data_IF_432386581866
#
_entry.id   IF_432386581866
#
_cell.length_a   1.000
_cell.length_b   1.000
_cell.length_c   1.000
_cell.angle_alpha   90.00
_cell.angle_beta   90.00
_cell.angle_gamma   90.00
#
_symmetry.space_group_name_H-M   'P 1'
#
loop_
_entity.id
_entity.type
_entity.pdbx_description
1 polymer ?
#
# COMPACT_ATOMS: atom_id res chain seq x y z
N UNK A 1 -45.58 32.13 67.46
CA UNK A 1 -45.92 32.00 65.56
C UNK A 1 -45.80 31.13 64.82
N UNK A 2 -46.11 30.01 64.72
CA UNK A 2 -46.11 29.07 63.54
C UNK A 2 -44.97 29.20 62.99
N UNK A 3 -44.35 27.24 62.95
CA UNK A 3 -44.63 26.28 61.95
C UNK A 3 -43.91 26.22 60.80
N UNK A 4 -43.24 25.50 60.51
CA UNK A 4 -43.53 24.19 59.35
C UNK A 4 -41.98 24.15 58.77
N UNK A 5 -41.61 22.59 58.47
CA UNK A 5 -40.98 21.75 58.04
C UNK A 5 -41.06 21.75 56.86
N UNK A 6 -40.32 21.81 56.00
CA UNK A 6 -40.24 20.75 54.92
C UNK A 6 -38.24 19.83 54.14
N UNK A 7 -38.65 18.37 54.54
CA UNK A 7 -37.57 17.98 54.15
C UNK A 7 -37.70 17.79 52.71
N UNK A 8 -36.15 17.31 51.96
CA UNK A 8 -36.08 16.37 51.04
C UNK A 8 -34.81 15.87 50.72
N UNK A 9 -34.36 14.61 51.20
CA UNK A 9 -33.58 14.00 50.68
C UNK A 9 -32.99 13.64 49.10
N UNK A 10 -31.99 13.61 48.95
CA UNK A 10 -31.69 12.59 48.27
C UNK A 10 -29.96 12.57 48.03
N UNK A 11 -29.46 11.28 48.54
CA UNK A 11 -28.10 11.27 48.10
C UNK A 11 -27.53 10.60 46.57
N UNK A 12 -26.49 10.49 46.60
CA UNK A 12 -25.99 8.95 45.82
C UNK A 12 -26.03 10.14 43.77
N UNK A 13 -24.93 10.53 43.64
CA UNK A 13 -24.20 10.58 42.45
C UNK A 13 -22.81 10.10 42.16
N UNK A 14 -22.73 9.18 42.60
CA UNK A 14 -20.39 8.73 42.54
C UNK A 14 -20.80 7.37 42.11
N UNK A 15 -21.95 6.39 41.90
CA UNK A 15 -21.49 5.27 41.45
C UNK A 15 -22.19 5.44 40.29
N UNK A 16 -22.50 6.39 39.13
CA UNK A 16 -22.98 6.43 37.86
C UNK A 16 -21.95 6.51 36.97
N UNK A 17 -20.42 6.96 37.12
CA UNK A 17 -19.93 7.30 36.36
C UNK A 17 -18.59 5.99 35.77
N UNK A 18 -19.25 5.12 36.84
CA UNK A 18 -18.08 3.86 36.47
C UNK A 18 -18.93 2.30 35.90
N UNK A 19 -19.70 2.64 35.71
CA UNK A 19 -20.69 1.49 35.13
C UNK A 19 -20.78 1.84 33.07
N UNK A 20 -20.71 2.90 33.13
CA UNK A 20 -20.49 3.47 31.46
C UNK A 20 -19.59 3.35 30.78
N UNK A 21 -18.38 3.07 31.47
CA UNK A 21 -17.40 2.65 30.55
C UNK A 21 -17.44 1.13 30.16
N UNK A 22 -17.92 0.17 31.49
CA UNK A 22 -18.00 -1.03 30.91
C UNK A 22 -19.28 -1.41 29.94
N UNK A 23 -20.10 -0.54 29.88
CA UNK A 23 -21.01 -0.70 29.07
C UNK A 23 -20.87 -0.65 27.01
N UNK A 24 -19.49 0.77 26.96
CA UNK A 24 -19.42 0.84 26.10
C UNK A 24 -18.16 -0.31 25.06
N UNK A 25 -18.01 -1.76 26.39
CA UNK A 25 -17.35 -2.87 25.22
C UNK A 25 -18.53 -3.77 25.03
N UNK A 26 -19.86 -3.65 25.47
CA UNK A 26 -20.74 -4.69 25.09
C UNK A 26 -21.66 -4.34 23.65
N UNK A 27 -21.59 -3.89 22.99
CA UNK A 27 -21.98 -3.75 21.65
C UNK A 27 -21.76 -3.94 20.43
N UNK A 28 -20.25 -4.22 20.29
CA UNK A 28 -19.68 -5.02 19.57
C UNK A 28 -19.49 -6.66 19.11
N UNK A 29 -20.83 -7.34 19.90
CA UNK A 29 -21.08 -8.30 19.93
C UNK A 29 -22.30 -8.86 19.32
N UNK A 30 -22.96 -7.87 17.76
CA UNK A 30 -23.99 -8.15 17.70
C UNK A 30 -24.20 -7.99 16.34
N UNK A 31 -23.47 -9.06 15.35
CA UNK A 31 -24.68 -9.66 14.09
C UNK A 31 -22.82 -10.21 13.16
N UNK A 32 -23.08 -11.42 13.87
CA UNK A 32 -22.26 -12.46 13.23
C UNK A 32 -23.04 -13.38 12.59
N UNK A 33 -23.24 -13.38 10.89
CA UNK A 33 -24.31 -14.41 10.93
C UNK A 33 -24.28 -15.49 10.91
N UNK A 34 -25.22 -16.84 11.68
CA UNK A 34 -25.37 -17.86 12.07
C UNK A 34 -24.67 -19.09 11.22
N UNK A 35 -23.38 -19.25 10.98
CA UNK A 35 -22.64 -19.79 10.13
C UNK A 35 -21.51 -20.36 10.90
N UNK A 36 -20.88 -19.75 11.89
CA UNK A 36 -19.71 -20.28 13.13
C UNK A 36 -20.26 -21.32 13.86
N UNK A 37 -20.38 -22.45 13.31
CA UNK A 37 -20.55 -24.08 14.07
C UNK A 37 -19.70 -25.16 13.73
N UNK A 38 -18.41 -24.76 14.25
CA UNK A 38 -17.41 -25.69 14.35
C UNK A 38 -15.96 -24.77 14.20
N UNK A 39 -15.07 -25.13 14.48
CA UNK A 39 -13.60 -24.20 14.33
C UNK A 39 -13.44 -23.08 15.29
N UNK A 40 -12.91 -23.41 16.22
CA UNK A 40 -12.14 -22.43 17.02
C UNK A 40 -12.34 -20.96 17.92
N UNK A 41 -12.29 -20.86 18.78
CA UNK A 41 -12.30 -19.04 19.66
C UNK A 41 -11.41 -18.03 18.61
N UNK A 42 -12.27 -17.19 17.84
CA UNK A 42 -10.98 -15.96 17.47
C UNK A 42 -10.72 -14.93 18.76
N UNK A 43 -9.15 -15.42 18.80
CA UNK A 43 -8.27 -14.28 19.91
C UNK A 43 -9.55 -12.43 19.81
N UNK A 44 -9.62 -12.08 20.92
CA UNK A 44 -9.79 -10.65 20.74
C UNK A 44 -9.03 -9.78 20.68
N UNK A 45 -7.57 -9.87 20.52
CA UNK A 45 -6.29 -9.38 19.45
C UNK A 45 -6.70 -9.41 18.12
N UNK A 46 -7.23 -10.63 17.55
CA UNK A 46 -6.88 -10.90 15.92
C UNK A 46 -7.12 -9.24 15.08
N UNK A 47 -8.13 -8.61 15.28
CA UNK A 47 -8.73 -7.36 14.87
C UNK A 47 -7.75 -6.46 14.59
N UNK A 48 -6.53 -6.65 15.89
CA UNK A 48 -5.57 -5.55 16.02
C UNK A 48 -4.09 -5.76 14.87
N UNK A 49 -4.09 -6.95 14.70
CA UNK A 49 -3.01 -7.02 13.82
C UNK A 49 -3.59 -7.06 12.03
N UNK A 50 -4.70 -6.96 11.89
CA UNK A 50 -5.44 -6.49 10.48
C UNK A 50 -4.83 -4.97 10.56
N UNK A 51 -4.72 -4.65 9.13
CA UNK A 51 -4.35 -3.08 8.72
C UNK A 51 -6.23 -2.62 8.26
N UNK A 52 -6.24 -1.14 7.97
CA UNK A 52 -7.33 -0.67 8.08
C UNK A 52 -8.06 -1.36 6.87
N UNK A 53 -7.42 -1.50 5.18
CA UNK A 53 -7.76 -2.15 4.23
C UNK A 53 -8.23 -3.45 4.33
N UNK A 54 -7.74 -4.52 4.97
CA UNK A 54 -8.47 -5.71 5.41
C UNK A 54 -9.59 -5.88 6.42
N UNK A 55 -9.65 -4.63 7.33
CA UNK A 55 -11.06 -4.70 8.18
C UNK A 55 -11.98 -4.25 7.45
N UNK A 56 -11.90 -3.22 6.34
CA UNK A 56 -12.72 -2.57 4.97
C UNK A 56 -13.34 -3.91 4.51
N UNK A 57 -12.45 -4.64 3.99
CA UNK A 57 -12.85 -5.87 3.01
C UNK A 57 -13.80 -6.68 4.11
N UNK A 58 -13.16 -7.09 5.23
CA UNK A 58 -14.29 -7.89 5.81
C UNK A 58 -15.57 -7.40 5.91
N UNK A 59 -16.16 -6.39 5.79
CA UNK A 59 -17.18 -5.15 5.76
C UNK A 59 -17.95 -5.29 4.53
N UNK A 60 -16.89 -5.55 3.77
CA UNK A 60 -17.80 -5.24 1.99
C UNK A 60 -17.37 -6.76 1.10
N UNK A 61 -17.28 -7.49 1.45
CA UNK A 61 -16.42 -8.60 0.53
C UNK A 61 -17.33 -9.97 1.33
N UNK A 62 -18.12 -11.14 0.55
CA UNK A 62 -18.90 -11.91 0.76
C UNK A 62 -17.95 -13.28 1.58
N UNK A 63 -18.29 -13.63 2.40
CA UNK A 63 -17.81 -14.77 3.43
C UNK A 63 -16.95 -15.78 2.67
N UNK A 64 -17.46 -16.24 1.38
CA UNK A 64 -16.49 -17.27 0.86
C UNK A 64 -15.48 -16.77 -0.46
N UNK A 65 -15.59 -15.57 -0.31
CA UNK A 65 -14.93 -14.69 -1.56
C UNK A 65 -13.04 -14.82 -1.01
N UNK A 66 -12.23 -14.80 -1.74
CA UNK A 66 -10.85 -15.13 -1.81
C UNK A 66 -10.61 -13.61 -1.67
N UNK A 67 -9.55 -13.25 -0.87
CA UNK A 67 -8.68 -12.02 -0.49
C UNK A 67 -7.32 -12.35 -0.40
N UNK A 68 -6.94 -11.57 -1.27
CA UNK A 68 -5.38 -11.24 -1.46
C UNK A 68 -4.81 -10.84 -0.28
N UNK A 69 -4.13 -11.18 0.48
CA UNK A 69 -2.94 -10.37 1.59
C UNK A 69 -1.52 -10.79 1.67
N UNK A 70 -0.92 -9.82 2.22
CA UNK A 70 0.49 -9.72 2.77
C UNK A 70 0.38 -10.68 4.47
N UNK A 71 1.38 -11.32 4.27
CA UNK A 71 0.94 -12.00 5.80
C UNK A 71 2.45 -12.03 6.21
N UNK A 72 2.55 -10.98 7.56
CA UNK A 72 3.97 -10.73 8.35
C UNK A 72 3.63 -11.94 9.18
N UNK A 73 4.39 -13.38 9.79
CA UNK A 73 4.75 -14.06 10.49
C UNK A 73 5.95 -14.48 10.71
N UNK A 74 6.03 -14.88 11.96
CA UNK A 74 7.59 -15.62 13.07
C UNK A 74 8.19 -16.76 12.37
N UNK A 75 6.95 -17.38 11.67
CA UNK A 75 7.26 -18.97 11.09
C UNK A 75 6.33 -18.89 9.73
N UNK A 76 7.36 -18.49 8.62
CA UNK A 76 6.69 -18.88 7.53
C UNK A 76 5.66 -20.19 7.19
N UNK A 77 7.05 -21.13 7.41
CA UNK A 77 5.88 -22.26 6.86
C UNK A 77 5.20 -22.99 7.82
N UNK A 78 5.12 -22.50 9.18
CA UNK A 78 3.68 -23.06 9.64
C UNK A 78 2.67 -22.10 9.57
N UNK A 79 2.79 -20.93 9.11
CA UNK A 79 1.45 -19.89 8.71
C UNK A 79 0.94 -20.69 7.13
N UNK A 80 1.76 -20.72 6.36
CA UNK A 80 1.44 -21.40 4.84
C UNK A 80 0.71 -22.34 5.26
N UNK A 81 0.42 -23.47 5.96
CA UNK A 81 -0.25 -24.71 6.27
C UNK A 81 -1.11 -24.46 7.21
N UNK A 82 -1.42 -23.64 7.93
CA UNK A 82 -2.50 -22.62 9.00
C UNK A 82 -3.03 -22.56 7.73
N UNK A 83 -2.76 -21.62 6.75
CA UNK A 83 -3.41 -20.98 5.62
C UNK A 83 -4.35 -21.85 4.91
N UNK A 84 -3.24 -23.18 4.11
CA UNK A 84 -4.32 -23.95 3.51
C UNK A 84 -4.93 -24.77 4.09
N UNK A 85 -5.51 -25.05 5.77
CA UNK A 85 -6.10 -25.45 6.18
C UNK A 85 -7.03 -24.27 6.77
N UNK A 86 -7.12 -23.31 6.19
CA UNK A 86 -8.45 -22.06 6.14
C UNK A 86 -8.77 -22.46 5.39
N UNK A 87 -8.80 -22.98 4.12
CA UNK A 87 -9.14 -23.19 2.63
C UNK A 87 -8.66 -21.88 1.75
N UNK A 88 -7.03 -21.39 2.57
CA UNK A 88 -6.28 -20.45 1.16
C UNK A 88 -5.41 -21.24 0.51
N UNK A 89 -4.59 -20.54 -0.57
CA UNK A 89 -3.65 -20.39 -0.98
C UNK A 89 -2.28 -19.65 -0.93
N UNK A 90 -1.24 -20.28 -0.82
CA UNK A 90 0.23 -19.47 -0.78
C UNK A 90 0.52 -19.54 -2.07
N UNK A 91 0.77 -17.89 -2.04
CA UNK A 91 1.35 -18.01 -3.51
C UNK A 91 2.79 -17.32 -3.73
N UNK A 92 3.18 -16.92 -2.66
CA UNK A 92 5.04 -16.34 -2.53
C UNK A 92 5.04 -16.65 -1.23
N UNK A 93 6.27 -17.75 -0.54
CA UNK A 93 7.12 -16.93 0.69
C UNK A 93 8.16 -16.37 0.60
N UNK A 94 8.37 -15.23 1.16
CA UNK A 94 9.48 -14.23 0.66
C UNK A 94 10.62 -14.63 1.43
N UNK A 95 11.93 -14.24 0.65
CA UNK A 95 12.94 -15.08 1.28
C UNK A 95 13.60 -13.90 2.22
N UNK A 96 13.64 -12.48 2.10
CA UNK A 96 14.82 -11.37 2.51
C UNK A 96 13.60 -11.13 3.73
N UNK A 97 12.21 -11.35 3.64
CA UNK A 97 11.44 -10.61 4.95
C UNK A 97 10.71 -11.97 5.31
N UNK A 98 10.16 -11.82 6.66
CA UNK A 98 9.29 -12.42 7.06
C UNK A 98 7.90 -12.20 6.92
N UNK A 99 7.63 -12.95 5.74
CA UNK A 99 6.39 -12.45 5.15
C UNK A 99 5.95 -13.82 4.21
N UNK A 100 4.76 -13.85 4.08
CA UNK A 100 4.39 -14.88 2.76
C UNK A 100 2.71 -13.83 1.44
N UNK A 101 3.19 -14.10 0.60
CA UNK A 101 1.48 -13.84 0.02
C UNK A 101 0.43 -14.76 0.04
N UNK A 102 -0.63 -14.97 -0.12
CA UNK A 102 -1.70 -15.73 0.01
C UNK A 102 -2.94 -15.30 -0.65
N UNK A 103 -4.09 -16.09 -0.94
CA UNK A 103 -5.61 -15.51 -1.15
C UNK A 103 -6.10 -16.87 0.47
N UNK A 104 -7.50 -15.95 0.42
CA UNK A 104 -7.45 -16.46 1.75
C UNK A 104 -9.01 -16.37 1.80
N UNK A 105 -10.31 -16.80 2.17
CA UNK A 105 -11.54 -16.81 2.01
C UNK A 105 -11.56 -15.80 3.40
N UNK A 106 -12.54 -14.82 3.29
CA UNK A 106 -12.77 -13.65 4.08
C UNK A 106 -13.28 -14.09 5.29
N UNK A 107 -14.34 -14.61 5.45
CA UNK A 107 -14.66 -15.50 7.12
C UNK A 107 -13.72 -16.20 7.54
N UNK A 108 -12.46 -16.59 7.07
CA UNK A 108 -11.07 -17.28 7.67
C UNK A 108 -10.41 -16.26 8.21
N UNK A 109 -10.36 -14.76 7.67
CA UNK A 109 -8.87 -13.86 8.25
C UNK A 109 -9.34 -13.06 10.04
N UNK A 110 -10.11 -13.52 10.35
CA UNK A 110 -10.31 -13.59 11.60
C UNK A 110 -9.40 -14.58 12.72
N UNK A 111 -9.81 -15.64 12.02
CA UNK A 111 -8.79 -16.73 12.67
C UNK A 111 -7.94 -17.06 12.02
N UNK A 112 -7.35 -16.69 10.73
CA UNK A 112 -6.03 -16.69 10.68
C UNK A 112 -5.38 -15.71 11.29
N UNK A 113 -5.92 -14.32 11.14
CA UNK A 113 -4.88 -13.32 13.15
C UNK A 113 -5.28 -13.82 13.75
N UNK A 114 -5.95 -14.97 14.57
CA UNK A 114 -5.36 -15.27 15.67
C UNK A 114 -4.68 -16.32 16.27
N UNK A 115 -3.86 -16.85 15.06
CA UNK A 115 -2.97 -17.21 15.48
C UNK A 115 -1.69 -16.77 15.72
N UNK A 116 -0.73 -17.08 16.89
CA UNK A 116 0.30 -16.34 17.73
C UNK A 116 1.26 -16.36 16.71
N UNK A 117 1.52 -16.91 15.88
CA UNK A 117 2.52 -16.77 14.58
C UNK A 117 2.61 -15.62 14.00
N UNK A 118 1.20 -14.91 13.76
CA UNK A 118 0.84 -14.05 12.68
C UNK A 118 0.99 -12.69 13.39
N UNK A 119 1.84 -11.63 12.96
CA UNK A 119 1.92 -10.46 13.36
C UNK A 119 1.24 -9.63 13.27
N UNK A 120 1.57 -9.39 11.48
CA UNK A 120 0.79 -8.64 10.78
C UNK A 120 -0.32 -8.87 9.28
N UNK A 121 -1.64 -8.60 9.09
CA UNK A 121 -2.21 -8.95 7.98
C UNK A 121 -2.15 -7.70 7.13
N UNK A 122 -1.90 -7.95 6.40
CA UNK A 122 -2.10 -6.25 4.75
C UNK A 122 -3.09 -6.80 4.03
N UNK A 123 -3.48 -6.15 3.63
CA UNK A 123 -4.63 -6.36 1.94
C UNK A 123 -3.05 -6.55 0.75
N UNK A 124 -3.17 -7.16 0.16
CA UNK A 124 -2.72 -6.97 -1.41
C UNK A 124 -3.03 -6.37 -2.03
N UNK A 125 -2.32 -5.01 -2.36
CA UNK A 125 -2.94 -3.69 -3.50
C UNK A 125 -2.60 -4.18 -4.44
N UNK A 126 -3.45 -3.76 -5.39
CA UNK A 126 -2.94 -3.25 -6.93
C UNK A 126 -2.59 -1.77 -7.20
N UNK A 127 -0.99 -2.15 -7.74
CA UNK A 127 -0.20 -0.28 -7.87
C UNK A 127 -0.56 -0.20 -9.40
N UNK A 128 -0.76 0.73 -9.56
CA UNK A 128 -0.66 1.33 -10.86
C UNK A 128 0.41 2.11 -11.05
N UNK A 129 0.87 1.95 -12.77
CA UNK A 129 2.15 2.91 -13.04
C UNK A 129 1.27 4.70 -12.50
N UNK A 130 2.65 5.66 -12.01
CA UNK A 130 2.33 6.53 -11.75
C UNK A 130 2.28 7.47 -13.14
N UNK A 131 2.23 6.87 -14.15
CA UNK A 131 2.19 7.76 -15.05
C UNK A 131 2.05 6.45 -16.31
N UNK A 132 0.91 6.92 -17.17
CA UNK A 132 0.26 5.97 -18.08
C UNK A 132 0.03 6.72 -19.71
N UNK A 133 0.61 7.53 -19.81
CA UNK A 133 0.53 8.36 -21.18
C UNK A 133 1.24 8.52 -21.96
N UNK A 134 0.82 8.68 -23.02
CA UNK A 134 1.91 9.63 -24.24
C UNK A 134 2.11 11.19 -23.43
N UNK A 135 3.26 11.84 -23.38
CA UNK A 135 3.02 13.27 -23.42
C UNK A 135 2.53 14.32 -24.09
N UNK A 136 0.96 14.02 -23.63
CA UNK A 136 -0.06 14.61 -24.76
C UNK A 136 -0.03 16.01 -24.18
N UNK A 137 -0.94 17.06 -24.82
CA UNK A 137 -1.16 18.06 -24.23
C UNK A 137 -1.83 18.32 -23.25
N UNK A 138 -2.37 17.15 -22.64
CA UNK A 138 -3.29 17.14 -21.07
C UNK A 138 -2.60 17.12 -20.21
N UNK A 139 -1.74 17.04 -20.57
CA UNK A 139 -0.44 16.85 -19.15
C UNK A 139 -0.38 18.57 -18.71
N UNK A 140 -0.92 19.38 -19.09
CA UNK A 140 -0.65 20.79 -18.89
C UNK A 140 -2.06 21.07 -18.31
N UNK A 141 -3.02 20.26 -18.43
CA UNK A 141 -4.31 21.28 -17.56
C UNK A 141 -4.18 19.69 -16.36
N UNK A 142 -3.31 19.11 -16.14
CA UNK A 142 -3.47 18.32 -14.69
C UNK A 142 -2.45 18.94 -13.53
N UNK A 143 -1.93 20.13 -13.42
CA UNK A 143 -0.78 20.77 -12.92
C UNK A 143 -1.84 21.24 -12.39
N UNK A 144 -2.06 21.21 -10.74
CA UNK A 144 -2.55 22.40 -9.87
C UNK A 144 -2.06 23.70 -10.40
N UNK A 145 -3.32 24.67 -10.20
CA UNK A 145 -2.90 26.28 -10.27
C UNK A 145 -3.28 26.72 -8.99
N UNK A 146 -2.33 27.98 -8.66
CA UNK A 146 -3.09 28.72 -8.07
C UNK A 146 -4.32 29.51 -8.44
N UNK A 147 -5.49 29.18 -7.69
CA UNK A 147 -6.95 29.85 -8.12
C UNK A 147 -6.79 31.92 -8.61
N UNK A 148 -5.62 32.45 -7.77
CA UNK A 148 -5.79 34.09 -7.65
C UNK A 148 -4.70 34.63 -8.49
N UNK A 149 -3.69 33.81 -9.15
CA UNK A 149 -2.26 34.31 -10.20
C UNK A 149 -2.87 33.26 -11.12
N UNK A 150 -3.13 31.85 -11.22
CA UNK A 150 -3.03 30.60 -12.85
C UNK A 150 -1.93 30.57 -12.37
N UNK A 151 -1.03 30.28 -11.92
CA UNK A 151 0.56 30.04 -11.76
C UNK A 151 0.60 28.23 -11.39
N UNK A 152 1.46 27.87 -12.19
CA UNK A 152 1.45 26.11 -12.05
C UNK A 152 1.78 26.23 -9.81
N UNK A 153 1.33 25.51 -9.02
CA UNK A 153 1.28 24.91 -7.49
C UNK A 153 1.78 23.28 -7.77
N UNK A 154 2.14 22.75 -6.86
CA UNK A 154 2.59 21.36 -6.34
C UNK A 154 1.03 21.26 -5.49
N UNK A 155 1.03 20.08 -6.20
CA UNK A 155 -0.26 19.12 -5.50
C UNK A 155 -0.19 18.72 -4.04
N UNK A 156 0.93 19.31 -3.61
CA UNK A 156 1.36 19.02 -2.13
C UNK A 156 2.59 19.54 -1.75
N UNK A 157 2.40 20.83 -0.64
CA UNK A 157 3.43 20.99 -0.11
C UNK A 157 4.45 20.07 0.85
N UNK A 158 5.37 19.97 0.21
CA UNK A 158 6.58 19.32 0.90
C UNK A 158 7.59 20.06 2.33
N UNK A 159 7.35 19.54 3.10
CA UNK A 159 7.69 20.75 4.29
C UNK A 159 9.89 20.41 4.27
N UNK A 160 9.78 21.37 4.15
CA UNK A 160 11.37 21.23 4.27
C UNK A 160 12.13 21.12 2.70
N UNK A 161 11.65 20.77 1.53
CA UNK A 161 11.52 20.96 0.01
C UNK A 161 11.89 22.35 -0.50
N UNK A 162 12.72 22.65 -0.87
CA UNK A 162 12.85 23.57 -2.04
C UNK A 162 12.48 23.20 -3.37
N UNK A 163 11.07 23.85 -4.00
CA UNK A 163 11.06 23.36 -5.49
C UNK A 163 11.26 25.36 -6.35
N UNK A 164 12.29 24.79 -6.79
CA UNK A 164 12.63 26.09 -8.32
C UNK A 164 11.63 25.36 -9.21
N UNK A 165 10.91 26.58 -9.81
CA UNK A 165 9.89 26.28 -11.06
C UNK A 165 10.92 26.54 -12.34
N UNK A 166 10.76 25.37 -13.25
CA UNK A 166 11.61 25.54 -14.42
C UNK A 166 11.03 25.80 -15.33
N UNK A 167 10.81 27.47 -15.90
CA UNK A 167 9.89 28.13 -16.95
C UNK A 167 10.30 26.81 -18.50
N UNK A 168 8.81 26.65 -19.06
CA UNK A 168 8.63 26.24 -20.48
C UNK A 168 9.86 26.08 -21.35
N UNK A 169 10.07 27.50 -21.96
CA UNK A 169 10.79 28.01 -22.96
C UNK A 169 12.74 27.21 -22.44
N UNK A 170 12.91 27.41 -21.02
CA UNK A 170 14.20 26.82 -20.50
C UNK A 170 13.93 25.13 -21.22
N UNK A 171 13.12 24.84 -21.24
CA UNK A 171 12.69 22.69 -21.17
C UNK A 171 12.50 22.85 -22.51
N UNK A 172 12.07 23.79 -23.48
CA UNK A 172 11.94 23.32 -24.73
C UNK A 172 13.65 23.90 -25.37
N UNK A 173 14.11 24.85 -24.55
CA UNK A 173 15.55 25.19 -25.04
C UNK A 173 16.38 23.51 -25.52
N UNK A 174 16.57 22.64 -24.65
CA UNK A 174 17.40 21.76 -24.17
C UNK A 174 17.18 20.94 -25.29
N UNK A 175 18.10 20.63 -26.50
CA UNK A 175 18.64 19.67 -27.71
C UNK A 175 19.85 18.98 -27.41
N UNK A 176 19.62 17.50 -27.56
CA UNK A 176 18.46 16.69 -28.16
C UNK A 176 17.34 16.92 -26.49
N UNK A 177 15.84 16.73 -27.02
CA UNK A 177 15.25 17.13 -25.35
C UNK A 177 14.92 15.40 -24.59
N UNK A 178 15.97 14.71 -25.01
CA UNK A 178 16.03 13.45 -24.30
C UNK A 178 16.80 13.64 -23.27
N UNK A 179 18.06 14.92 -23.19
CA UNK A 179 18.53 14.88 -22.21
C UNK A 179 17.84 16.02 -21.36
N UNK A 180 17.12 16.60 -21.67
CA UNK A 180 16.29 17.78 -20.77
C UNK A 180 16.43 17.27 -19.39
N UNK A 181 16.40 16.71 -18.48
CA UNK A 181 16.35 15.85 -17.51
C UNK A 181 18.03 16.12 -16.82
N UNK A 182 18.77 15.61 -17.85
CA UNK A 182 20.22 15.80 -16.96
C UNK A 182 21.19 17.32 -17.11
N UNK A 183 20.37 17.92 -18.24
CA UNK A 183 21.05 19.19 -18.78
C UNK A 183 20.14 20.03 -17.31
N UNK A 184 18.95 20.20 -17.40
CA UNK A 184 18.34 21.43 -15.85
C UNK A 184 18.82 20.74 -14.56
N UNK A 185 19.02 19.86 -14.62
CA UNK A 185 19.34 19.22 -12.67
C UNK A 185 21.18 19.68 -12.87
N UNK A 186 21.61 19.90 -13.55
CA UNK A 186 23.37 19.93 -13.50
C UNK A 186 23.67 19.08 -13.67
N UNK A 187 23.17 17.35 -13.60
CA UNK A 187 23.86 16.20 -13.65
C UNK A 187 24.59 16.10 -14.87
N UNK A 188 24.97 16.48 -15.84
CA UNK A 188 25.57 16.56 -17.34
C UNK A 188 27.30 17.43 -16.78
N UNK A 189 27.33 18.11 -15.68
CA UNK A 189 28.62 18.15 -15.18
C UNK A 189 29.76 17.65 -14.10
N UNK A 190 28.30 16.57 -13.63
CA UNK A 190 29.34 15.67 -12.92
C UNK A 190 29.75 14.39 -13.07
N UNK A 191 29.01 14.08 -14.75
CA UNK A 191 29.08 12.89 -15.12
C UNK A 191 30.74 12.28 -15.31
N UNK A 192 31.59 13.15 -15.91
CA UNK A 192 32.80 13.00 -15.36
C UNK A 192 34.11 12.52 -14.41
N UNK A 193 33.22 13.33 -13.61
CA UNK A 193 34.20 13.22 -12.44
C UNK A 193 33.48 11.97 -11.58
N UNK A 194 32.61 11.57 -12.09
CA UNK A 194 31.81 10.57 -11.11
C UNK A 194 32.10 8.84 -12.45
N UNK A 195 33.07 9.34 -13.38
CA UNK A 195 33.30 8.39 -14.32
C UNK A 195 32.20 7.71 -15.07
N UNK A 196 30.96 8.55 -15.19
CA UNK A 196 29.59 8.12 -15.70
C UNK A 196 29.29 6.98 -14.87
N UNK A 197 29.66 7.35 -13.82
CA UNK A 197 28.26 5.92 -13.23
C UNK A 197 29.26 5.02 -12.89
N UNK A 198 30.62 4.65 -13.67
CA UNK A 198 30.84 2.93 -13.67
C UNK A 198 31.05 2.34 -12.28
N UNK A 199 31.07 1.24 -12.20
CA UNK A 199 31.19 0.12 -11.48
C UNK A 199 29.91 0.48 -10.81
N UNK A 200 28.81 1.34 -10.71
CA UNK A 200 27.60 1.16 -9.93
C UNK A 200 26.55 0.30 -10.80
N UNK A 201 25.57 -0.10 -9.99
CA UNK A 201 24.06 -1.30 -10.76
C UNK A 201 23.43 -0.25 -10.21
N UNK A 202 22.36 -0.40 -10.40
CA UNK A 202 20.86 0.67 -10.57
C UNK A 202 19.72 -0.50 -10.64
N UNK A 203 19.16 -0.73 -9.80
CA UNK A 203 17.93 -1.43 -9.94
C UNK A 203 16.84 -1.03 -10.24
N UNK A 204 15.78 -1.41 -11.13
CA UNK A 204 14.79 -0.70 -12.01
C UNK A 204 13.29 -1.63 -11.97
N UNK A 205 12.34 -1.53 -11.04
CA UNK A 205 11.17 -2.19 -10.84
C UNK A 205 10.29 -1.33 -11.38
N UNK A 206 9.95 -1.99 -12.65
CA UNK A 206 8.81 -1.49 -13.49
C UNK A 206 7.99 -2.31 -14.94
N UNK A 207 8.01 -2.27 -15.42
CA UNK A 207 6.97 -2.48 -16.79
C UNK A 207 8.65 -3.65 -16.81
N UNK A 208 9.48 -3.53 -17.24
CA UNK A 208 10.39 -4.08 -18.40
C UNK A 208 11.67 -3.01 -18.61
N UNK A 209 12.60 -3.06 -20.20
CA UNK A 209 12.90 -2.35 -20.40
C UNK A 209 13.28 -3.19 -22.00
N UNK A 210 13.49 -2.02 -22.90
CA UNK A 210 13.94 -2.61 -24.22
C UNK A 210 14.93 -2.12 -24.48
N UNK A 211 15.67 -2.83 -23.66
CA UNK A 211 17.44 -3.64 -23.23
C UNK A 211 18.58 -3.03 -25.26
N UNK A 212 17.95 -3.62 -26.00
CA UNK A 212 18.40 -3.41 -27.60
C UNK A 212 18.05 -1.99 -27.84
N UNK A 213 17.53 -0.94 -27.26
CA UNK A 213 17.56 0.11 -27.36
C UNK A 213 18.39 0.85 -28.14
N UNK A 214 19.31 1.41 -28.94
CA UNK A 214 19.90 2.66 -29.30
C UNK A 214 20.88 3.95 -27.91
N UNK A 215 19.62 3.77 -27.12
CA UNK A 215 20.05 4.57 -25.75
C UNK A 215 20.68 4.00 -24.81
N UNK A 216 20.45 2.55 -24.36
CA UNK A 216 20.59 2.04 -23.21
C UNK A 216 21.42 0.64 -23.54
N UNK A 217 22.08 0.05 -24.65
CA UNK A 217 22.40 -1.10 -25.48
C UNK A 217 23.95 -0.85 -24.86
N UNK A 218 24.46 -1.91 -24.10
CA UNK A 218 25.26 -2.27 -23.62
C UNK A 218 25.54 -1.96 -21.93
N UNK A 219 24.47 -1.18 -21.43
CA UNK A 219 24.27 -0.25 -20.33
C UNK A 219 23.44 -1.40 -19.44
N UNK A 220 22.25 -2.26 -20.03
CA UNK A 220 21.46 -2.91 -19.36
C UNK A 220 22.16 -4.55 -19.29
N UNK A 221 22.24 -4.72 -17.91
CA UNK A 221 23.15 -6.41 -17.72
C UNK A 221 22.37 -7.07 -17.26
N UNK A 222 21.17 -6.93 -17.02
CA UNK A 222 20.24 -8.20 -17.09
C UNK A 222 19.10 -7.59 -16.60
N UNK A 223 17.80 -8.59 -16.06
CA UNK A 223 16.12 -8.82 -15.71
C UNK A 223 15.66 -9.62 -15.45
N UNK A 224 14.61 -9.86 -14.59
CA UNK A 224 14.10 -10.85 -14.09
C UNK A 224 12.66 -10.16 -14.51
N UNK A 225 11.68 -11.25 -15.14
CA UNK A 225 10.28 -11.15 -15.41
C UNK A 225 9.37 -11.80 -14.28
N UNK A 226 8.84 -10.77 -13.20
CA UNK A 226 8.28 -11.63 -12.50
C UNK A 226 6.71 -10.93 -12.47
N UNK A 227 6.41 -10.37 -13.08
CA UNK A 227 5.20 -10.18 -14.08
C UNK A 227 3.81 -11.47 -13.40
N UNK A 228 2.49 -11.01 -13.78
CA UNK A 228 1.48 -12.14 -13.53
C UNK A 228 1.15 -12.66 -15.49
N UNK A 229 1.78 -12.20 -16.41
CA UNK A 229 1.58 -12.55 -17.91
C UNK A 229 2.81 -13.35 -18.74
N UNK A 230 3.95 -13.32 -17.26
CA UNK A 230 5.05 -14.40 -18.13
C UNK A 230 4.11 -15.77 -18.40
N UNK A 231 4.69 -16.51 -19.41
CA UNK A 231 3.96 -17.39 -20.65
C UNK A 231 3.18 -16.73 -21.66
N UNK A 232 3.06 -15.44 -21.41
CA UNK A 232 1.90 -14.72 -22.00
C UNK A 232 2.82 -14.54 -23.55
N UNK A 233 1.72 -13.88 -24.61
CA UNK A 233 2.88 -13.25 -25.70
C UNK A 233 3.30 -11.90 -25.18
N UNK A 234 2.75 -11.22 -23.97
CA UNK A 234 3.04 -10.21 -23.20
C UNK A 234 5.06 -10.59 -22.80
N UNK A 235 4.84 -11.48 -21.96
CA UNK A 235 6.21 -11.83 -21.64
C UNK A 235 7.86 -11.57 -21.70
N UNK A 236 8.21 -11.02 -20.52
CA UNK A 236 9.59 -10.82 -20.82
C UNK A 236 10.12 -9.94 -20.46
N UNK A 237 10.70 -9.56 -19.47
CA UNK A 237 11.76 -7.68 -19.04
C UNK A 237 12.37 -7.06 -20.39
N UNK A 238 12.74 -7.95 -21.15
CA UNK A 238 13.35 -7.18 -22.45
C UNK A 238 12.38 -6.62 -23.73
N UNK A 239 10.99 -7.03 -23.99
CA UNK A 239 10.83 -6.77 -24.79
C UNK A 239 10.32 -4.80 -25.38
N UNK A 240 10.51 -5.28 -26.85
CA UNK A 240 10.27 -3.63 -27.58
C UNK A 240 9.39 -3.22 -26.90
N UNK A 241 8.75 -3.34 -26.46
CA UNK A 241 6.94 -2.78 -26.07
C UNK A 241 7.29 -2.46 -24.87
N UNK A 242 8.29 -2.50 -23.61
CA UNK A 242 8.51 -2.43 -22.26
C UNK A 242 9.43 -0.80 -22.57
N UNK A 243 9.00 0.10 -21.62
CA UNK A 243 8.98 1.07 -21.41
C UNK A 243 10.05 1.66 -20.08
#
# INVERSE_FOLDING_TARGET
>A
MWYLSFNLKRASTLHGLLLSAILAVSIFAAVVPAAINSFGEVSPSAIQKMTKDVVQVLQTTSDSEQVNVIVQATNKAEVASVIEELGGQVSKMYESVEALAASVPACNLLRLASDGRVVRIYKDLIRELCYQGAITENLKYSVPRDPVTGEPVLAYELEGIEVEPIAIEDVASVEPGIYTNAELTGASTVWSETNYGAGSVVVIIDTGVWSASPLLVGNVIGGIDISPDVGTSYEGWNATTNH
#
